data_IF_529718969639
#
_entry.id   IF_529718969639
#
_cell.length_a   1.000
_cell.length_b   1.000
_cell.length_c   1.000
_cell.angle_alpha   90.00
_cell.angle_beta   90.00
_cell.angle_gamma   90.00
#
_symmetry.space_group_name_H-M   'P 1'
#
loop_
_entity.id
_entity.type
_entity.pdbx_description
1 polymer ?
#
# COMPACT_ATOMS: atom_id res chain seq x y z
N UNK A 1 8.15 13.68 -2.93
CA UNK A 1 8.34 13.19 -3.80
C UNK A 1 7.68 11.45 -4.40
N UNK A 2 7.74 11.02 -5.23
CA UNK A 2 6.74 9.72 -5.00
C UNK A 2 7.13 8.93 -4.58
N UNK A 3 7.16 7.40 -4.33
CA UNK A 3 7.48 6.55 -4.15
C UNK A 3 7.50 6.35 -2.42
N UNK A 4 6.61 6.67 -1.76
CA UNK A 4 6.38 6.96 0.00
C UNK A 4 6.33 5.16 0.24
N UNK A 5 6.13 5.04 1.46
CA UNK A 5 6.07 3.50 2.11
C UNK A 5 4.63 3.51 2.21
N UNK A 6 3.86 4.34 2.19
CA UNK A 6 2.42 4.25 1.93
C UNK A 6 2.12 5.57 1.55
N UNK A 7 0.84 5.74 1.03
CA UNK A 7 0.29 6.69 0.47
C UNK A 7 -1.30 6.67 1.12
N UNK A 8 -2.05 7.90 1.19
CA UNK A 8 -3.30 8.42 1.42
C UNK A 8 -4.11 8.67 0.13
N UNK A 9 -5.38 8.30 -0.32
CA UNK A 9 -5.78 9.09 -1.57
C UNK A 9 -7.37 8.94 -1.25
N UNK A 10 -8.11 10.10 -1.71
CA UNK A 10 -9.57 9.97 -1.69
C UNK A 10 -10.05 9.03 0.31
N UNK A 11 -9.40 9.07 0.78
CA UNK A 11 -10.10 8.15 2.10
C UNK A 11 -9.48 6.74 2.27
N UNK A 12 -8.21 6.43 1.01
CA UNK A 12 -8.20 5.33 1.19
C UNK A 12 -6.18 5.16 1.51
N UNK A 13 -5.78 4.14 2.46
CA UNK A 13 -4.88 3.56 2.45
C UNK A 13 -4.32 2.70 1.80
N UNK A 14 -2.85 2.81 1.30
CA UNK A 14 -2.49 2.53 0.71
C UNK A 14 -0.65 2.20 0.74
N UNK A 15 -0.14 0.81 1.03
CA UNK A 15 1.14 0.19 1.46
C UNK A 15 1.57 -1.39 0.69
N UNK A 16 2.78 -1.33 0.92
CA UNK A 16 3.02 -2.51 -0.33
C UNK A 16 3.10 -4.01 0.92
N UNK A 17 3.17 -4.03 2.00
CA UNK A 17 4.06 -4.88 2.59
C UNK A 17 3.02 -5.11 4.13
N UNK A 18 3.58 -5.00 4.96
CA UNK A 18 2.54 -5.30 6.53
C UNK A 18 2.77 -3.57 7.26
N UNK A 19 1.91 -3.69 8.29
CA UNK A 19 1.99 -2.80 9.65
C UNK A 19 2.36 -4.23 10.57
N UNK A 20 3.48 -3.94 11.26
CA UNK A 20 3.61 -4.89 11.81
C UNK A 20 2.96 -4.61 13.19
N UNK A 21 2.33 -6.31 13.55
CA UNK A 21 1.46 -6.24 14.68
C UNK A 21 2.24 -7.52 15.07
N UNK A 22 1.66 -7.53 16.93
CA UNK A 22 2.02 -8.87 17.82
C UNK A 22 0.89 -9.57 17.70
N UNK A 23 0.87 -10.51 18.52
CA UNK A 23 -0.21 -11.75 18.71
C UNK A 23 -1.74 -11.59 19.08
N UNK A 24 -1.30 -10.36 19.82
CA UNK A 24 -2.58 -9.18 20.25
C UNK A 24 -3.32 -8.26 19.60
N UNK A 25 -2.49 -7.90 18.41
CA UNK A 25 -2.82 -6.54 17.19
C UNK A 25 -2.78 -5.81 18.09
N UNK A 26 -1.68 -5.16 18.46
CA UNK A 26 -1.01 -3.97 19.17
C UNK A 26 -0.21 -3.78 17.76
N UNK A 27 0.40 -2.72 17.69
CA UNK A 27 1.24 -2.52 16.37
C UNK A 27 3.05 -2.79 17.50
N UNK A 28 3.78 -3.80 17.30
CA UNK A 28 4.83 -3.59 17.11
C UNK A 28 5.49 -2.72 17.35
N UNK A 29 6.36 -2.35 18.94
CA UNK A 29 7.19 -1.47 19.21
C UNK A 29 8.52 -1.13 18.45
N UNK A 30 9.31 -0.73 17.76
CA UNK A 30 10.62 -0.81 17.28
C UNK A 30 11.68 0.24 17.86
N UNK A 31 12.25 -0.67 18.38
CA UNK A 31 13.65 0.68 18.91
C UNK A 31 14.35 1.24 18.14
N UNK A 32 14.50 2.16 17.42
CA UNK A 32 15.97 2.56 16.32
C UNK A 32 16.20 3.91 16.55
N UNK A 33 17.68 4.08 17.21
CA UNK A 33 18.58 5.12 17.22
C UNK A 33 18.07 5.57 18.81
N UNK A 34 17.73 6.57 19.09
CA UNK A 34 16.88 6.78 20.43
C UNK A 34 15.70 7.21 20.54
N UNK A 35 14.95 6.43 19.90
CA UNK A 35 13.28 6.50 20.08
C UNK A 35 12.78 5.35 20.17
N UNK A 36 11.54 5.04 20.24
CA UNK A 36 10.68 3.56 20.04
C UNK A 36 9.56 4.83 18.98
N UNK A 37 9.38 3.63 18.06
CA UNK A 37 8.11 3.70 17.42
C UNK A 37 7.52 2.14 16.94
N UNK A 38 5.75 2.71 16.40
CA UNK A 38 5.05 1.82 16.04
C UNK A 38 4.04 2.36 15.03
N UNK A 39 3.53 1.67 14.45
CA UNK A 39 2.19 2.56 13.83
C UNK A 39 2.80 2.99 12.50
N UNK A 40 2.24 4.19 12.48
CA UNK A 40 2.56 5.41 11.95
C UNK A 40 3.63 5.97 11.71
N UNK A 41 3.97 6.04 13.10
CA UNK A 41 5.57 6.68 12.90
C UNK A 41 6.66 5.93 13.01
N UNK A 42 6.33 4.41 12.82
CA UNK A 42 7.12 3.77 12.72
C UNK A 42 7.53 3.67 10.71
N UNK A 43 6.04 4.09 9.94
CA UNK A 43 6.01 4.56 8.63
C UNK A 43 6.94 5.53 8.12
N UNK A 44 6.23 6.44 9.32
CA UNK A 44 7.13 7.51 8.44
C UNK A 44 8.69 7.79 9.30
N UNK A 45 9.19 6.95 9.77
CA UNK A 45 10.73 6.50 10.46
C UNK A 45 11.48 5.73 8.90
N UNK A 46 10.73 4.69 8.47
CA UNK A 46 11.05 4.10 7.19
C UNK A 46 11.53 4.78 6.19
N UNK A 47 10.11 5.79 5.75
CA UNK A 47 10.32 6.74 4.43
C UNK A 47 11.39 7.45 4.78
N UNK A 48 11.69 8.15 6.21
CA UNK A 48 12.81 9.31 6.50
C UNK A 48 14.31 8.83 5.76
N UNK A 49 14.47 7.44 6.24
CA UNK A 49 15.44 6.66 6.13
C UNK A 49 15.87 6.62 4.37
N UNK A 50 14.85 5.79 4.12
CA UNK A 50 15.08 5.64 2.53
C UNK A 50 15.23 6.70 1.40
N UNK A 51 14.50 8.03 2.32
CA UNK A 51 14.59 9.00 1.51
C UNK A 51 16.14 9.53 1.89
N UNK A 52 16.74 9.18 3.17
CA UNK A 52 18.64 9.93 3.07
C UNK A 52 18.96 9.06 2.36
N UNK A 53 18.72 7.86 1.97
CA UNK A 53 19.66 6.92 1.17
C UNK A 53 20.02 7.56 -0.57
N UNK A 54 18.49 8.05 -0.88
CA UNK A 54 18.85 8.49 -1.99
C UNK A 54 18.89 10.05 -2.24
N UNK A 55 18.56 10.43 -1.64
CA UNK A 55 19.00 12.18 -1.76
C UNK A 55 19.53 12.83 -1.08
N UNK A 56 20.01 12.14 0.57
CA UNK A 56 21.39 12.82 0.74
C UNK A 56 22.56 12.82 0.02
N UNK A 57 23.58 14.03 0.47
CA UNK A 57 24.89 14.61 -0.63
C UNK A 57 25.72 12.98 -0.59
N UNK A 58 26.36 12.72 -1.28
CA UNK A 58 26.66 11.40 -1.93
C UNK A 58 28.12 11.65 -1.17
N UNK A 59 28.41 10.60 -0.46
CA UNK A 59 29.53 10.42 0.45
C UNK A 59 29.41 10.91 1.94
N UNK A 60 28.39 11.47 2.15
CA UNK A 60 27.59 11.82 3.36
C UNK A 60 27.25 10.53 4.23
N UNK A 61 27.74 10.51 5.65
CA UNK A 61 27.62 9.66 6.35
C UNK A 61 25.32 9.44 6.44
N UNK A 62 24.73 10.77 6.29
CA UNK A 62 23.35 10.21 5.93
C UNK A 62 23.10 9.59 5.05
N UNK A 63 23.52 9.68 3.53
CA UNK A 63 23.43 8.74 2.48
C UNK A 63 23.91 7.46 2.84
N UNK A 64 25.09 6.97 3.83
CA UNK A 64 25.83 5.63 3.90
C UNK A 64 24.33 5.25 4.64
N UNK A 65 24.09 5.66 6.07
CA UNK A 65 23.06 5.23 6.77
C UNK A 65 22.07 4.75 6.30
N UNK A 66 21.34 5.74 5.14
CA UNK A 66 20.04 4.94 4.56
C UNK A 66 20.05 4.19 3.56
N UNK A 67 21.25 4.13 3.04
CA UNK A 67 21.56 3.10 2.17
C UNK A 67 21.99 1.81 2.68
N UNK A 68 22.44 1.49 3.69
CA UNK A 68 22.33 0.76 4.69
C UNK A 68 20.80 0.40 5.50
N UNK A 69 19.95 1.13 5.48
CA UNK A 69 18.46 1.14 5.73
C UNK A 69 17.70 0.80 4.36
N UNK A 70 17.83 0.51 3.38
CA UNK A 70 17.36 -0.12 2.60
C UNK A 70 17.93 -1.34 2.27
N UNK A 71 18.95 -2.14 2.69
CA UNK A 71 19.24 -2.94 2.95
C UNK A 71 18.03 -4.01 3.85
N UNK A 72 18.06 -2.88 5.09
CA UNK A 72 16.74 -3.54 6.33
C UNK A 72 15.47 -3.45 5.72
N UNK A 73 15.31 -2.41 5.03
CA UNK A 73 14.02 -2.44 4.31
C UNK A 73 13.54 -3.59 3.61
N UNK A 74 14.33 -4.33 2.97
CA UNK A 74 14.34 -5.55 2.20
C UNK A 74 14.23 -7.08 3.02
N UNK A 75 14.52 -7.40 4.06
CA UNK A 75 14.63 -8.04 4.81
C UNK A 75 14.47 -7.98 6.72
N UNK A 76 14.03 -7.05 6.71
CA UNK A 76 14.14 -6.71 8.49
C UNK A 76 13.00 -7.31 8.60
N UNK A 77 12.67 -8.04 9.86
CA UNK A 77 11.39 -8.78 10.52
C UNK A 77 10.48 -7.80 10.68
N UNK A 78 10.31 -6.29 10.96
CA UNK A 78 9.30 -5.51 11.25
C UNK A 78 9.51 -4.04 10.21
N UNK A 79 9.66 -5.01 9.11
CA UNK A 79 10.05 -3.77 7.78
C UNK A 79 8.73 -3.57 7.14
N UNK A 80 8.15 -2.49 7.06
CA UNK A 80 6.41 -2.42 6.66
C UNK A 80 6.74 -2.69 5.37
N UNK A 81 7.22 -3.24 4.33
CA UNK A 81 7.82 -3.76 2.84
C UNK A 81 8.48 -4.85 2.63
N UNK A 82 8.41 -5.90 3.90
CA UNK A 82 8.69 -7.18 3.96
C UNK A 82 7.48 -8.25 4.88
N UNK A 83 7.60 -7.58 6.19
CA UNK A 83 6.77 -8.87 6.68
C UNK A 83 7.12 -9.85 7.17
N UNK A 84 8.06 -10.34 6.72
CA UNK A 84 8.17 -11.77 7.81
C UNK A 84 9.65 -11.87 8.38
N UNK A 85 10.15 -12.96 9.42
CA UNK A 85 10.79 -13.23 10.34
C UNK A 85 12.24 -12.97 9.95
N UNK A 86 12.48 -13.48 8.40
CA UNK A 86 14.43 -13.45 7.70
C UNK A 86 14.03 -13.49 6.70
N UNK A 87 14.89 -13.20 5.80
CA UNK A 87 15.00 -13.41 4.30
C UNK A 87 15.95 -14.35 3.97
N UNK A 88 15.31 -15.77 3.27
CA UNK A 88 16.00 -17.08 3.51
C UNK A 88 16.47 -17.53 1.68
N UNK A 89 16.27 -16.18 1.27
CA UNK A 89 16.68 -16.40 0.04
C UNK A 89 18.21 -17.31 -0.67
N UNK A 90 19.35 -16.81 0.49
CA UNK A 90 20.83 -17.63 0.37
C UNK A 90 20.15 -19.05 0.82
N UNK A 91 19.38 -19.00 1.75
CA UNK A 91 19.27 -20.63 2.52
C UNK A 91 19.02 -21.74 1.40
N UNK A 92 17.49 -20.49 0.52
CA UNK A 92 17.23 -22.06 -0.27
C UNK A 92 17.86 -22.14 -1.67
N UNK A 93 19.07 -21.33 -1.98
CA UNK A 93 19.77 -21.45 -2.61
C UNK A 93 20.74 -22.75 -2.85
N UNK A 94 21.32 -22.49 -1.28
CA UNK A 94 23.01 -23.13 -1.43
C UNK A 94 22.35 -24.26 -0.43
N UNK A 95 21.48 -24.13 0.65
CA UNK A 95 21.39 -25.24 2.01
C UNK A 95 20.14 -26.39 1.37
N UNK A 96 20.43 -27.49 1.52
CA UNK A 96 19.26 -28.09 1.09
C UNK A 96 18.51 -28.15 2.20
N UNK A 97 18.40 -28.43 3.51
CA UNK A 97 17.81 -28.78 4.80
C UNK A 97 16.68 -27.28 4.48
N UNK A 98 15.18 -27.64 4.44
CA UNK A 98 14.57 -27.38 4.36
C UNK A 98 14.27 -26.53 5.39
N UNK A 99 14.40 -26.71 6.57
CA UNK A 99 14.25 -26.40 7.72
C UNK A 99 14.99 -24.64 8.11
N UNK A 100 15.73 -24.42 7.23
CA UNK A 100 16.51 -23.28 7.42
C UNK A 100 15.91 -22.36 6.64
N UNK A 101 14.76 -22.93 5.52
CA UNK A 101 14.28 -22.03 4.35
C UNK A 101 12.80 -21.45 5.15
N UNK A 102 12.52 -21.35 6.42
CA UNK A 102 11.45 -21.31 6.86
C UNK A 102 11.04 -19.64 7.38
N UNK A 103 10.22 -18.87 6.43
CA UNK A 103 9.63 -17.26 6.87
C UNK A 103 8.82 -17.48 7.79
N UNK A 104 8.25 -17.16 8.66
CA UNK A 104 7.64 -16.97 9.75
C UNK A 104 6.67 -15.29 9.21
N UNK A 105 5.71 -15.78 8.97
CA UNK A 105 4.88 -14.07 8.45
C UNK A 105 4.34 -13.53 9.70
N UNK A 106 4.85 -12.17 9.85
CA UNK A 106 4.25 -11.35 10.63
C UNK A 106 2.75 -12.10 11.42
N UNK A 107 1.95 -11.69 12.57
CA UNK A 107 0.94 -11.90 12.64
C UNK A 107 -0.26 -11.04 11.85
N UNK A 108 -0.04 -9.92 11.24
CA UNK A 108 -0.20 -9.13 10.62
C UNK A 108 -1.08 -9.97 9.44
N UNK A 109 -0.58 -10.91 8.83
CA UNK A 109 -1.66 -11.93 7.85
C UNK A 109 -2.28 -12.23 8.44
N UNK A 110 -2.64 -12.77 9.41
CA UNK A 110 -3.81 -13.43 9.71
C UNK A 110 -4.25 -12.69 10.58
N UNK A 111 -3.42 -11.51 11.51
CA UNK A 111 -5.07 -10.32 11.83
C UNK A 111 -5.89 -9.76 10.90
N UNK A 112 -5.42 -9.01 9.82
CA UNK A 112 -6.54 -8.95 8.97
C UNK A 112 -7.77 -9.21 8.46
N UNK A 113 -7.59 -10.40 8.45
CA UNK A 113 -8.96 -10.99 8.07
C UNK A 113 -10.08 -10.88 9.61
N UNK A 114 -9.85 -10.00 10.76
CA UNK A 114 -10.94 -9.64 11.26
C UNK A 114 -10.95 -8.01 11.03
N UNK A 115 -12.17 -7.57 10.91
CA UNK A 115 -12.22 -5.79 10.94
C UNK A 115 -11.40 -5.28 11.91
N UNK A 116 -12.23 -5.30 13.56
CA UNK A 116 -11.61 -4.86 14.71
C UNK A 116 -9.79 -4.23 13.77
N UNK A 117 -9.17 -5.26 13.57
CA UNK A 117 -7.80 -4.77 13.27
C UNK A 117 -7.57 -4.44 12.05
N UNK A 118 -8.06 -4.24 10.85
CA UNK A 118 -8.22 -3.33 9.93
C UNK A 118 -8.37 -2.07 9.58
N UNK A 119 -9.71 -1.81 10.87
CA UNK A 119 -9.90 -0.45 11.48
C UNK A 119 -9.32 -0.15 12.53
N UNK A 120 -8.24 -0.56 12.95
CA UNK A 120 -7.55 -0.48 14.24
C UNK A 120 -5.75 0.49 12.97
N UNK A 121 -5.43 -0.29 12.17
CA UNK A 121 -4.76 0.23 10.98
C UNK A 121 -5.45 1.50 10.41
N UNK A 122 -6.74 1.39 10.09
CA UNK A 122 -7.10 2.92 9.32
C UNK A 122 -6.98 4.58 10.41
N UNK A 123 -7.57 3.42 11.91
CA UNK A 123 -7.41 4.93 12.83
C UNK A 123 -5.85 5.40 12.82
N UNK A 124 -4.91 4.26 12.94
CA UNK A 124 -3.56 4.91 13.07
C UNK A 124 -2.84 5.67 11.89
N UNK A 125 -3.74 5.22 10.78
CA UNK A 125 -3.46 6.31 9.75
C UNK A 125 -4.25 7.63 9.18
N UNK A 126 -5.34 7.97 10.29
CA UNK A 126 -6.49 9.05 9.97
C UNK A 126 -7.53 8.64 9.85
N UNK A 127 -7.54 7.39 9.16
CA UNK A 127 -8.93 7.10 8.25
C UNK A 127 -9.75 6.54 9.29
N UNK A 128 -10.70 7.54 9.78
CA UNK A 128 -12.29 6.88 10.39
C UNK A 128 -13.59 7.05 9.61
N UNK A 129 -13.24 7.14 8.23
CA UNK A 129 -14.58 7.07 7.48
C UNK A 129 -14.96 5.72 7.39
N UNK A 130 -16.57 5.67 7.46
CA UNK A 130 -17.10 4.13 7.21
C UNK A 130 -16.86 3.69 5.71
N UNK A 131 -16.50 4.57 4.92
CA UNK A 131 -15.78 4.45 3.57
C UNK A 131 -14.22 4.27 3.13
N UNK A 132 -13.52 4.30 4.46
CA UNK A 132 -12.42 4.42 4.09
C UNK A 132 -12.04 2.67 3.65
N UNK A 133 -10.59 2.25 3.25
CA UNK A 133 -10.14 1.04 2.50
C UNK A 133 -9.13 1.13 2.87
N UNK A 134 -8.29 0.12 3.51
CA UNK A 134 -6.79 -0.35 3.20
C UNK A 134 -6.73 -0.81 1.32
N UNK A 135 -5.77 -0.59 0.84
CA UNK A 135 -5.43 -1.21 -0.51
C UNK A 135 -4.20 -1.81 -0.36
N UNK A 136 -3.63 -3.04 -0.40
CA UNK A 136 -2.30 -3.39 -0.16
C UNK A 136 -2.10 -4.28 -1.53
N UNK A 137 -0.85 -4.63 -1.08
CA UNK A 137 0.30 -5.01 -2.64
C UNK A 137 0.80 -6.20 -1.72
N UNK A 138 1.83 -6.51 -2.49
CA UNK A 138 3.44 -7.53 -2.14
C UNK A 138 3.26 -9.19 -2.31
N UNK A 139 1.86 -9.22 -1.37
CA UNK A 139 1.59 -10.73 -0.98
C UNK A 139 0.51 -10.93 -2.37
N UNK A 140 1.33 -12.29 -2.77
CA UNK A 140 0.72 -12.87 -3.98
C UNK A 140 -1.20 -13.48 -3.16
N UNK A 141 -2.08 -13.35 -3.66
CA UNK A 141 -3.37 -14.15 -3.25
C UNK A 141 -3.34 -15.55 -3.85
N UNK A 142 -3.67 -16.49 -3.16
CA UNK A 142 -3.37 -17.73 -3.43
C UNK A 142 -4.77 -17.95 -3.77
N UNK A 143 -5.37 -17.83 -5.04
CA UNK A 143 -7.19 -18.40 -5.41
C UNK A 143 -7.43 -19.63 -5.21
N UNK A 144 -5.94 -20.78 -5.66
CA UNK A 144 -6.61 -22.27 -6.16
C UNK A 144 -6.29 -22.86 -4.44
N UNK A 145 -6.35 -22.18 -3.72
CA UNK A 145 -6.10 -22.28 -2.13
C UNK A 145 -7.09 -22.04 -1.38
N UNK A 146 -7.97 -21.09 -2.41
CA UNK A 146 -9.34 -20.68 -1.59
C UNK A 146 -9.15 -19.07 -1.03
N UNK A 147 -8.02 -18.49 -1.24
CA UNK A 147 -7.98 -17.31 -0.63
C UNK A 147 -8.45 -16.43 -1.44
N UNK A 148 -8.96 -15.41 -0.58
CA UNK A 148 -9.75 -14.27 -0.78
C UNK A 148 -9.10 -13.05 -0.83
N UNK A 149 -8.98 -12.10 -2.20
CA UNK A 149 -8.64 -10.78 -2.19
C UNK A 149 -8.90 -9.90 -1.35
N UNK A 150 -10.47 -9.72 -0.81
CA UNK A 150 -11.16 -8.99 -0.32
C UNK A 150 -11.15 -9.65 1.60
N UNK A 151 -10.61 -9.05 2.49
CA UNK A 151 -10.11 -9.26 4.07
C UNK A 151 -10.97 -8.54 4.86
N UNK A 152 -10.67 -8.68 6.23
CA UNK A 152 -11.57 -7.63 7.41
C UNK A 152 -12.84 -7.11 7.15
N UNK A 153 -13.74 -7.79 6.29
CA UNK A 153 -15.31 -7.15 6.05
C UNK A 153 -15.48 -6.48 5.47
N UNK A 154 -14.23 -6.41 4.36
CA UNK A 154 -14.48 -5.97 2.81
C UNK A 154 -13.41 -4.44 3.09
N UNK A 155 -12.79 -4.22 4.03
CA UNK A 155 -12.46 -2.81 4.53
C UNK A 155 -10.80 -3.01 3.73
N UNK A 156 -9.99 -4.12 3.72
CA UNK A 156 -9.10 -4.52 3.11
C UNK A 156 -8.79 -5.33 1.78
N UNK A 157 -8.27 -4.98 1.02
CA UNK A 157 -8.07 -5.37 -0.38
C UNK A 157 -6.68 -5.77 -0.72
N UNK A 158 -6.70 -6.43 -1.36
CA UNK A 158 -5.10 -7.23 -1.56
C UNK A 158 -4.99 -7.29 -3.52
N UNK A 159 -4.40 -6.58 -4.13
CA UNK A 159 -4.66 -6.40 -5.44
C UNK A 159 -3.34 -6.58 -6.25
N UNK A 160 -2.79 -7.81 -5.33
CA UNK A 160 -1.33 -8.26 -6.01
C UNK A 160 -1.51 -8.61 -7.94
N UNK A 161 -0.38 -8.61 -8.09
CA UNK A 161 -0.40 -8.79 -9.25
C UNK A 161 0.68 -9.98 -9.87
N UNK A 162 -0.44 -10.85 -10.30
CA UNK A 162 -0.44 -12.00 -10.86
C UNK A 162 -0.04 -12.01 -12.49
N UNK A 163 0.45 -10.69 -12.70
CA UNK A 163 0.99 -10.64 -14.35
C UNK A 163 2.46 -11.07 -14.51
N UNK A 164 3.39 -10.99 -13.09
CA UNK A 164 4.43 -12.37 -13.67
C UNK A 164 3.86 -13.59 -14.04
N UNK A 165 4.59 -14.04 -15.13
CA UNK A 165 4.51 -15.40 -15.59
C UNK A 165 4.61 -16.84 -14.36
N UNK A 166 5.48 -16.30 -13.77
CA UNK A 166 6.12 -17.17 -12.97
C UNK A 166 5.27 -17.30 -11.26
N UNK A 167 4.17 -16.26 -11.17
CA UNK A 167 3.55 -16.47 -10.84
C UNK A 167 2.07 -17.29 -10.31
N UNK A 168 1.56 -17.27 -12.01
CA UNK A 168 0.41 -17.81 -11.96
C UNK A 168 0.05 -19.73 -11.94
N UNK A 169 1.09 -20.62 -11.62
CA UNK A 169 1.15 -21.52 -11.16
C UNK A 169 0.94 -21.91 -9.45
N UNK A 170 1.19 -20.62 -9.03
CA UNK A 170 0.85 -20.27 -7.31
C UNK A 170 -0.29 -19.70 -6.86
N UNK A 171 -0.74 -18.58 -7.65
CA UNK A 171 -2.26 -17.90 -7.91
C UNK A 171 -3.34 -18.28 -8.17
N UNK A 172 -3.06 -19.17 -9.45
CA UNK A 172 -4.47 -19.61 -10.47
C UNK A 172 -4.92 -18.33 -11.23
N UNK A 173 -4.74 -17.61 -10.90
CA UNK A 173 -5.19 -15.73 -12.03
C UNK A 173 -3.72 -14.97 -12.50
N UNK A 174 -4.24 -14.02 -13.11
CA UNK A 174 -3.54 -13.23 -13.95
C UNK A 174 -3.38 -12.22 -12.79
N UNK A 175 -3.95 -12.00 -12.12
CA UNK A 175 -4.14 -10.92 -10.91
C UNK A 175 -5.36 -10.12 -10.84
N UNK A 176 -5.34 -8.87 -10.14
CA UNK A 176 -6.57 -8.29 -9.84
C UNK A 176 -6.47 -6.58 -10.27
N UNK A 177 -7.64 -5.86 -10.76
CA UNK A 177 -7.30 -4.98 -10.92
C UNK A 177 -8.54 -3.68 -10.09
N UNK A 178 -8.41 -3.03 -9.29
CA UNK A 178 -9.13 -2.27 -8.52
C UNK A 178 -9.80 -1.09 -9.34
N UNK A 179 -11.01 -1.00 -9.43
CA UNK A 179 -11.65 0.27 -10.24
C UNK A 179 -12.49 0.88 -8.91
N UNK A 180 -11.65 2.33 -9.04
CA UNK A 180 -12.54 3.34 -7.98
C UNK A 180 -13.07 4.53 -9.18
N UNK A 181 -14.16 4.50 -8.69
CA UNK A 181 -15.02 5.56 -9.60
C UNK A 181 -16.13 6.81 -9.31
N UNK A 182 -16.45 7.32 -9.51
CA UNK A 182 -17.73 8.36 -8.67
C UNK A 182 -18.77 7.54 -8.37
N UNK A 183 -19.07 6.20 -8.55
CA UNK A 183 -20.06 4.94 -7.97
C UNK A 183 -19.71 4.40 -7.05
N UNK A 184 -17.95 4.16 -6.49
CA UNK A 184 -17.57 2.76 -5.62
C UNK A 184 -16.44 2.69 -6.06
N UNK A 185 -15.95 1.31 -5.80
CA UNK A 185 -14.76 0.44 -5.87
C UNK A 185 -15.32 -0.98 -6.56
N UNK A 186 -14.73 -1.48 -7.68
CA UNK A 186 -14.93 -3.03 -8.34
C UNK A 186 -13.58 -3.64 -8.04
N UNK A 187 -13.59 -4.55 -7.61
CA UNK A 187 -12.53 -5.81 -7.90
C UNK A 187 -12.73 -6.35 -9.12
N UNK A 188 -12.02 -6.17 -10.20
CA UNK A 188 -11.74 -7.04 -11.56
C UNK A 188 -10.69 -8.33 -10.99
N UNK A 189 -10.83 -9.57 -11.52
CA UNK A 189 -9.95 -10.66 -11.39
C UNK A 189 -10.09 -11.01 -13.05
N UNK A 190 -8.58 -11.71 -13.41
CA UNK A 190 -8.18 -11.24 -14.47
C UNK A 190 -7.99 -13.22 -14.18
N UNK A 191 -8.21 -14.10 -15.56
CA UNK A 191 -7.95 -15.63 -15.60
C UNK A 191 -6.16 -15.70 -16.84
N UNK A 192 -5.46 -16.15 -16.33
CA UNK A 192 -4.23 -16.55 -16.99
C UNK A 192 -4.29 -16.81 -19.02
N UNK A 193 -3.89 -16.07 -19.40
CA UNK A 193 -4.02 -16.48 -20.50
C UNK A 193 -2.71 -17.01 -21.58
N UNK A 194 -2.76 -18.09 -21.72
CA UNK A 194 -2.12 -19.45 -21.96
C UNK A 194 -1.24 -19.32 -23.29
N UNK A 195 -2.17 -19.00 -24.46
CA UNK A 195 -1.19 -19.07 -25.78
C UNK A 195 -2.64 -18.65 -26.89
N UNK A 196 -2.28 -17.73 -27.61
CA UNK A 196 -2.92 -17.24 -28.72
C UNK A 196 -3.73 -18.54 -29.31
N UNK A 197 -2.65 -19.33 -29.64
CA UNK A 197 -3.18 -21.15 -30.33
C UNK A 197 -4.49 -21.64 -29.43
N UNK A 198 -4.07 -21.57 -28.16
CA UNK A 198 -5.29 -21.91 -27.43
C UNK A 198 -6.52 -21.69 -27.29
N UNK A 199 -6.30 -20.22 -27.45
CA UNK A 199 -7.17 -18.91 -27.12
C UNK A 199 -8.73 -19.16 -28.64
N UNK A 200 -7.83 -19.42 -29.65
CA UNK A 200 -8.34 -19.76 -30.67
C UNK A 200 -9.18 -20.94 -30.74
N UNK A 201 -8.72 -21.92 -30.27
CA UNK A 201 -8.57 -23.62 -30.64
C UNK A 201 -10.01 -23.54 -29.37
N UNK A 202 -9.78 -23.24 -28.00
CA UNK A 202 -10.76 -22.96 -27.38
C UNK A 202 -11.69 -22.29 -27.02
N UNK A 203 -11.87 -20.91 -28.40
CA UNK A 203 -12.86 -19.93 -28.37
C UNK A 203 -12.90 -19.15 -26.91
N UNK A 204 -11.40 -19.29 -26.13
CA UNK A 204 -11.50 -18.47 -25.00
C UNK A 204 -11.35 -17.10 -24.94
N UNK A 205 -12.79 -16.84 -24.75
CA UNK A 205 -12.49 -15.12 -24.48
C UNK A 205 -11.99 -14.92 -23.10
N UNK A 206 -11.67 -13.33 -22.88
CA UNK A 206 -10.74 -12.68 -21.24
C UNK A 206 -12.09 -13.63 -20.28
N UNK A 207 -12.46 -14.22 -19.81
CA UNK A 207 -13.01 -14.14 -18.55
C UNK A 207 -12.70 -13.30 -17.37
N UNK A 208 -13.45 -12.47 -17.24
CA UNK A 208 -12.99 -11.07 -15.91
C UNK A 208 -14.28 -11.01 -14.96
N UNK A 209 -13.99 -11.89 -13.68
CA UNK A 209 -15.04 -11.99 -12.87
C UNK A 209 -14.99 -10.41 -12.00
N UNK A 210 -16.03 -10.06 -11.45
CA UNK A 210 -16.56 -8.91 -11.24
C UNK A 210 -17.13 -8.66 -9.69
N UNK A 211 -16.57 -8.21 -8.67
CA UNK A 211 -16.82 -7.72 -7.80
C UNK A 211 -16.85 -6.39 -7.50
N UNK A 212 -17.88 -6.39 -6.84
CA UNK A 212 -18.59 -4.72 -6.17
C UNK A 212 -18.01 -4.55 -4.71
N UNK A 213 -17.12 -3.98 -4.34
CA UNK A 213 -16.27 -4.02 -3.06
C UNK A 213 -16.97 -2.50 -2.41
N UNK A 214 -17.57 -1.99 -2.84
CA UNK A 214 -18.15 -0.49 -1.80
C UNK A 214 -18.97 0.10 -3.12
N UNK A 215 -20.06 0.61 -2.46
CA UNK A 215 -21.44 1.54 -3.37
C UNK A 215 -21.19 2.48 -2.85
N UNK A 216 -20.90 3.65 -3.21
CA UNK A 216 -20.94 5.04 -3.10
C UNK A 216 -22.44 5.78 -2.47
N UNK A 217 -22.72 6.01 -1.34
CA UNK A 217 -24.14 6.43 -1.15
C UNK A 217 -25.05 7.43 -1.70
N UNK A 218 -23.95 8.04 -2.02
CA UNK A 218 -24.18 9.40 -3.36
C UNK A 218 -22.68 9.62 -4.36
N UNK A 219 -23.19 10.02 -5.56
CA UNK A 219 -22.41 10.34 -6.82
C UNK A 219 -20.83 10.78 -5.71
N UNK A 220 -19.97 10.41 -6.00
CA UNK A 220 -18.54 11.14 -5.83
C UNK A 220 -18.27 12.11 -6.54
N UNK A 221 -18.40 13.29 -6.52
CA UNK A 221 -17.70 14.55 -7.11
C UNK A 221 -16.38 14.52 -7.39
N UNK A 222 -15.81 15.85 -8.03
CA UNK A 222 -14.18 16.02 -8.14
C UNK A 222 -13.88 16.78 -6.74
N UNK A 223 -14.82 17.54 -6.20
CA UNK A 223 -14.65 18.45 -5.05
C UNK A 223 -14.62 17.89 -3.77
N UNK A 224 -15.26 16.41 -4.13
CA UNK A 224 -15.34 15.30 -3.02
C UNK A 224 -13.79 14.64 -2.86
N UNK A 225 -12.63 14.94 -3.67
CA UNK A 225 -11.56 14.07 -3.74
C UNK A 225 -10.61 15.33 -2.59
N UNK A 226 -9.11 14.36 -2.90
CA UNK A 226 -8.41 15.12 -2.32
C UNK A 226 -7.88 16.15 -3.13
N UNK A 227 -7.69 16.00 -4.75
CA UNK A 227 -7.31 16.74 -5.43
C UNK A 227 -8.73 17.84 -5.37
N UNK A 228 -9.59 18.06 -5.23
CA UNK A 228 -10.60 18.89 -5.56
C UNK A 228 -10.46 19.73 -4.49
N UNK A 229 -10.37 19.11 -3.07
CA UNK A 229 -9.95 19.60 -1.88
C UNK A 229 -8.42 21.14 -1.51
N UNK A 230 -7.44 20.19 -2.49
CA UNK A 230 -6.74 20.98 -2.69
C UNK A 230 -7.33 22.51 -4.04
N UNK A 231 -7.60 22.09 -5.27
CA UNK A 231 -8.28 23.12 -5.58
C UNK A 231 -8.30 24.55 -5.24
N UNK A 232 -9.89 23.83 -4.00
CA UNK A 232 -10.41 24.48 -3.04
C UNK A 232 -9.97 25.31 -2.59
N UNK A 233 -8.87 24.84 -1.66
CA UNK A 233 -7.48 25.53 -1.03
C UNK A 233 -6.94 26.82 -1.43
N UNK A 234 -6.77 26.09 -3.24
CA UNK A 234 -5.74 27.32 -3.88
C UNK A 234 -7.03 28.13 -4.63
N UNK A 235 -8.15 27.86 -4.86
CA UNK A 235 -9.31 28.78 -4.87
C UNK A 235 -8.87 30.07 -3.78
N UNK A 236 -9.33 29.61 -2.87
CA UNK A 236 -9.80 30.51 -1.67
C UNK A 236 -7.90 31.40 -0.82
N UNK A 237 -7.10 30.80 -1.41
CA UNK A 237 -5.51 31.57 -1.38
C UNK A 237 -5.91 33.10 -2.33
N UNK A 238 -6.22 32.40 -3.39
CA UNK A 238 -6.09 33.10 -4.73
C UNK A 238 -7.12 34.60 -4.27
N UNK A 239 -8.03 34.37 -3.62
CA UNK A 239 -9.34 35.01 -3.92
C UNK A 239 -8.54 35.79 -2.55
N UNK A 240 -8.46 35.53 -1.49
CA UNK A 240 -7.62 36.01 -0.22
C UNK A 240 -6.37 37.12 -0.58
N UNK A 241 -5.39 36.42 -2.07
CA UNK A 241 -4.18 37.34 -2.29
C UNK A 241 -4.95 38.80 -3.34
N UNK A 242 -6.05 38.23 -4.08
CA UNK A 242 -6.71 39.43 -4.91
C UNK A 242 -7.24 40.20 -3.72
N UNK A 243 -7.96 39.61 -2.90
CA UNK A 243 -8.90 40.84 -1.61
C UNK A 243 -7.77 41.62 -1.14
N UNK A 244 -6.41 41.32 -0.85
CA UNK A 244 -5.19 41.69 -0.22
C UNK A 244 -4.32 42.66 -0.61
N UNK A 245 -4.77 42.21 -2.53
CA UNK A 245 -4.26 43.61 -3.15
C UNK A 245 -5.27 44.77 -3.68
N UNK A 246 -6.43 44.88 -3.26
CA UNK A 246 -7.41 45.04 -3.59
C UNK A 246 -7.84 46.31 -2.28
N UNK A 247 -7.46 45.93 -1.54
CA UNK A 247 -7.53 46.51 -0.72
C UNK A 247 -6.29 46.99 -0.13
N UNK A 248 -5.07 47.15 -0.23
CA UNK A 248 -3.88 47.32 -0.12
C UNK A 248 -3.00 46.88 1.22
N UNK A 249 -3.43 45.96 1.54
CA UNK A 249 -2.65 44.81 2.65
C UNK A 249 -1.09 44.90 1.97
N UNK A 250 -1.41 44.39 0.86
CA UNK A 250 0.00 44.12 -0.17
C UNK A 250 -0.03 44.91 -1.37
N UNK A 251 1.04 45.00 -1.03
CA UNK A 251 1.72 46.59 -2.43
C UNK A 251 2.04 46.17 -3.40
N UNK A 252 1.33 46.00 -4.67
CA UNK A 252 1.95 45.96 -5.97
C UNK A 252 3.69 46.28 -6.42
N UNK A 253 4.66 45.26 -6.45
CA UNK A 253 5.61 45.56 -7.08
C UNK A 253 5.83 46.26 -8.11
N UNK A 254 5.64 47.95 -8.09
CA UNK A 254 5.86 48.49 -9.77
C UNK A 254 7.37 47.84 -10.30
N UNK A 255 7.52 47.03 -11.21
CA UNK A 255 8.64 47.28 -11.95
C UNK A 255 8.89 48.34 -12.71
#
# INVERSE_FOLDING_TARGET
AKGSVYHIENGNLLYHGAVPMDEDGQFTAVRFWDAEYSGKRWFDCCDRCARMGYFAPEGSWQRQVGQDFLWYLWCGAVSPIYGRSAMTTFERLYIADPATHAEIKNPYYRLINDPANVERILAEFGLTAPNSHIVNGHVPVRAIEGEKPVKGGGKLIVIDGGFCSAYHQKTGIAGYTLVYNSHGMTLRTHQPFESIEKAIHEDEDIESSSERIYTAPRRILIGDTDEGQRKRTEIDDLEALTEAYGNGLIREKME
#
